data_IF_251682233380
#
_entry.id   IF_251682233380
#
_cell.length_a   1.000
_cell.length_b   1.000
_cell.length_c   1.000
_cell.angle_alpha   90.00
_cell.angle_beta   90.00
_cell.angle_gamma   90.00
#
_symmetry.space_group_name_H-M   'P 1'
#
loop_
_entity.id
_entity.type
_entity.pdbx_description
1 polymer ?
#
# COMPACT_ATOMS: atom_id res chain seq x y z
N UNK A 1 60.80 38.66 47.42
CA UNK A 1 59.93 39.09 46.18
C UNK A 1 59.50 37.91 45.10
N UNK A 2 60.87 37.26 44.94
CA UNK A 2 61.18 36.38 43.77
C UNK A 2 60.09 35.52 43.72
N UNK A 3 59.55 34.84 45.44
CA UNK A 3 58.76 33.53 45.74
C UNK A 3 57.49 34.19 45.52
N UNK A 4 56.65 35.72 45.65
CA UNK A 4 55.73 36.27 45.70
C UNK A 4 55.12 36.19 44.51
N UNK A 5 55.91 36.55 43.32
CA UNK A 5 55.84 36.66 42.14
C UNK A 5 55.59 35.30 41.49
N UNK A 6 56.34 34.12 41.93
CA UNK A 6 56.02 33.32 41.47
C UNK A 6 54.93 32.90 41.82
N UNK A 7 54.58 32.44 43.35
CA UNK A 7 53.06 32.37 43.88
C UNK A 7 52.32 33.03 43.46
N UNK A 8 51.90 34.21 42.99
CA UNK A 8 50.95 35.21 41.63
C UNK A 8 50.90 34.53 41.10
N UNK A 9 51.88 34.31 39.90
CA UNK A 9 52.05 33.31 38.42
C UNK A 9 51.10 31.99 38.51
N UNK A 10 51.68 31.34 39.51
CA UNK A 10 51.00 29.84 39.79
C UNK A 10 50.11 29.83 40.35
N UNK A 11 48.87 31.12 40.90
CA UNK A 11 47.58 31.11 40.76
C UNK A 11 46.77 31.42 39.93
N UNK A 12 47.89 32.84 38.95
CA UNK A 12 46.83 33.06 37.51
C UNK A 12 46.99 31.76 36.84
N UNK A 13 47.78 31.03 36.83
CA UNK A 13 47.97 29.70 36.03
C UNK A 13 47.37 29.09 36.32
N UNK A 14 46.74 28.61 37.52
CA UNK A 14 45.80 27.96 37.78
C UNK A 14 44.06 28.63 37.67
N UNK A 15 43.89 30.19 38.11
CA UNK A 15 43.04 30.05 37.31
C UNK A 15 42.18 30.40 36.35
N UNK A 16 42.81 30.02 35.54
CA UNK A 16 43.26 29.84 33.83
C UNK A 16 42.88 28.63 33.72
N UNK A 17 43.49 27.59 34.24
CA UNK A 17 43.06 26.22 33.89
C UNK A 17 41.96 26.10 34.47
N UNK A 18 41.44 26.55 35.58
CA UNK A 18 40.60 26.59 36.25
C UNK A 18 38.66 27.14 35.50
N UNK A 19 39.06 27.99 34.78
CA UNK A 19 38.39 28.80 33.66
C UNK A 19 38.31 27.65 32.33
N UNK A 20 39.42 27.62 32.29
CA UNK A 20 39.18 26.58 30.56
C UNK A 20 38.64 25.28 31.14
N UNK A 21 38.35 24.43 32.53
CA UNK A 21 37.73 23.66 32.55
C UNK A 21 35.96 24.08 32.38
N UNK A 22 35.77 25.05 33.17
CA UNK A 22 34.31 25.23 33.35
C UNK A 22 34.03 25.87 31.91
N UNK A 23 34.38 26.57 31.27
CA UNK A 23 34.27 26.23 29.52
C UNK A 23 33.89 24.89 29.22
N UNK A 24 35.12 24.56 28.76
CA UNK A 24 35.18 23.03 28.32
C UNK A 24 33.84 21.82 28.44
N UNK A 25 33.67 22.03 30.10
CA UNK A 25 32.68 21.65 30.77
C UNK A 25 30.99 22.63 30.20
N UNK A 26 31.20 23.48 30.56
CA UNK A 26 29.87 24.27 29.88
C UNK A 26 30.22 23.72 28.11
N UNK A 27 30.92 23.77 27.22
CA UNK A 27 30.53 23.24 25.77
C UNK A 27 30.16 21.83 25.87
N UNK A 28 30.59 21.16 26.39
CA UNK A 28 30.34 20.07 26.82
C UNK A 28 28.88 19.29 27.05
N UNK A 29 28.75 20.01 27.75
CA UNK A 29 27.13 19.98 28.53
C UNK A 29 26.05 20.50 27.00
N UNK A 30 26.58 21.76 26.69
CA UNK A 30 25.73 22.57 25.61
C UNK A 30 25.97 21.33 24.33
N UNK A 31 27.09 20.72 24.25
CA UNK A 31 27.14 19.60 23.03
C UNK A 31 26.24 18.52 23.38
N UNK A 32 26.43 18.06 24.50
CA UNK A 32 24.91 16.96 24.95
C UNK A 32 23.68 17.07 25.01
N UNK A 33 23.06 18.40 25.29
CA UNK A 33 22.18 19.24 24.97
C UNK A 33 21.57 19.24 23.58
N UNK A 34 22.47 19.80 22.83
CA UNK A 34 22.03 19.87 21.65
C UNK A 34 22.08 18.18 20.42
N UNK A 35 22.89 17.37 21.09
CA UNK A 35 22.87 15.84 20.27
C UNK A 35 21.55 15.28 21.20
N UNK A 36 21.43 15.44 21.96
CA UNK A 36 19.99 14.85 22.58
C UNK A 36 18.76 15.55 21.89
N UNK A 37 18.81 17.02 21.54
CA UNK A 37 17.59 17.68 20.78
C UNK A 37 17.63 17.01 19.55
N UNK A 38 18.34 16.86 18.99
CA UNK A 38 18.77 16.56 17.17
C UNK A 38 18.13 15.14 17.17
N UNK A 39 18.01 14.08 18.26
CA UNK A 39 18.00 12.64 18.38
C UNK A 39 16.55 12.67 18.62
N UNK A 40 15.68 13.78 19.39
CA UNK A 40 14.82 13.81 19.46
C UNK A 40 13.98 13.98 18.50
N UNK A 41 14.04 15.27 17.59
CA UNK A 41 13.72 15.95 16.46
C UNK A 41 13.82 14.43 15.73
N UNK A 42 14.84 14.01 15.33
CA UNK A 42 15.27 12.97 14.34
C UNK A 42 14.23 11.72 14.33
N UNK A 43 14.02 11.28 15.44
CA UNK A 43 12.68 10.56 16.23
C UNK A 43 11.34 11.05 16.31
N UNK A 44 10.94 11.97 16.31
CA UNK A 44 9.58 12.64 15.97
C UNK A 44 9.42 12.75 14.24
N UNK A 45 10.69 12.75 13.82
CA UNK A 45 10.86 13.00 11.92
C UNK A 45 10.22 11.35 11.71
N UNK A 46 11.03 10.32 12.18
CA UNK A 46 11.19 8.94 11.25
C UNK A 46 10.01 8.70 12.00
N UNK A 47 9.14 8.83 13.02
CA UNK A 47 7.97 8.86 13.70
C UNK A 47 6.88 8.92 12.59
N UNK A 48 6.59 10.61 12.20
CA UNK A 48 5.80 11.04 11.52
C UNK A 48 6.00 10.49 9.64
N UNK A 49 7.11 9.93 9.54
CA UNK A 49 7.52 9.50 8.27
C UNK A 49 6.84 7.59 7.92
N UNK A 50 6.88 7.56 9.07
CA UNK A 50 6.21 5.99 8.94
C UNK A 50 4.73 6.00 9.00
N UNK A 51 4.47 6.88 9.95
CA UNK A 51 2.58 7.25 10.06
C UNK A 51 2.68 6.92 8.41
N UNK A 52 2.82 8.25 7.81
CA UNK A 52 2.54 9.08 6.76
C UNK A 52 2.63 7.85 5.82
N UNK A 53 3.62 6.85 5.58
CA UNK A 53 3.81 5.62 4.59
C UNK A 53 2.91 4.49 5.15
N UNK A 54 2.37 4.51 6.61
CA UNK A 54 1.09 3.48 6.31
C UNK A 54 -0.42 4.32 6.33
N UNK A 55 -0.22 5.48 6.09
CA UNK A 55 -1.53 5.80 5.47
C UNK A 55 -1.65 5.48 4.05
N UNK A 56 -0.55 6.45 3.67
CA UNK A 56 -0.47 6.16 1.81
C UNK A 56 -0.37 4.69 1.35
N UNK A 57 -0.34 3.39 2.40
CA UNK A 57 0.14 2.11 2.04
C UNK A 57 -1.72 1.92 2.05
N UNK A 58 -2.19 1.77 2.99
CA UNK A 58 -3.91 1.73 3.51
C UNK A 58 -4.43 2.29 1.62
N UNK A 59 -4.36 3.36 1.81
CA UNK A 59 -4.72 4.28 0.61
C UNK A 59 -4.91 3.58 -0.27
N UNK A 60 -3.08 3.55 -1.02
CA UNK A 60 -3.06 2.25 -2.26
C UNK A 60 -3.37 0.90 -1.91
N UNK A 61 -3.94 -0.04 -0.73
CA UNK A 61 -4.01 -0.87 -0.36
C UNK A 61 -5.66 -0.98 -0.81
N UNK A 62 -6.70 0.36 -0.69
CA UNK A 62 -7.97 0.25 -0.98
C UNK A 62 -8.30 0.41 -2.04
N UNK A 63 -7.10 1.52 -2.98
CA UNK A 63 -7.16 1.67 -4.21
C UNK A 63 -6.90 0.52 -5.06
N UNK A 64 -5.95 -0.09 -4.78
CA UNK A 64 -6.14 -1.41 -5.64
C UNK A 64 -7.38 -3.13 -5.62
N UNK A 65 -7.81 -2.66 -4.29
CA UNK A 65 -8.79 -3.65 -3.70
C UNK A 65 -9.88 -2.99 -4.39
N UNK A 66 -10.15 -1.65 -4.82
CA UNK A 66 -11.50 -1.24 -5.58
C UNK A 66 -10.84 -1.62 -7.10
N UNK A 67 -9.88 -1.00 -7.77
CA UNK A 67 -9.95 -1.66 -9.10
C UNK A 67 -10.06 -2.59 -9.30
N UNK A 68 -9.18 -4.31 -8.49
CA UNK A 68 -9.85 -5.51 -8.51
C UNK A 68 -11.07 -6.14 -8.58
N UNK A 69 -11.35 -5.42 -7.57
CA UNK A 69 -13.23 -5.50 -7.15
C UNK A 69 -14.30 -4.82 -8.78
N UNK A 70 -13.80 -3.99 -9.20
CA UNK A 70 -14.54 -3.52 -10.38
C UNK A 70 -13.81 -4.11 -11.65
N UNK A 71 -12.80 -4.76 -11.49
CA UNK A 71 -12.52 -5.27 -12.84
C UNK A 71 -12.75 -6.82 -12.53
N UNK A 72 -13.11 -7.48 -11.62
CA UNK A 72 -14.02 -8.89 -11.43
C UNK A 72 -15.41 -9.00 -11.91
N UNK A 73 -16.12 -7.74 -11.40
CA UNK A 73 -17.24 -7.14 -11.60
C UNK A 73 -17.61 -7.35 -12.94
N UNK A 74 -16.86 -6.63 -13.84
CA UNK A 74 -16.54 -6.69 -15.55
C UNK A 74 -16.50 -7.49 -15.69
N UNK A 75 -15.53 -8.06 -15.70
CA UNK A 75 -15.57 -9.71 -16.29
C UNK A 75 -16.39 -10.38 -16.15
N UNK A 76 -16.74 -10.68 -14.68
CA UNK A 76 -17.96 -11.47 -14.48
C UNK A 76 -19.40 -11.58 -15.47
N UNK A 77 -19.69 -9.80 -15.54
CA UNK A 77 -20.44 -9.51 -16.16
C UNK A 77 -20.37 -9.94 -17.86
N UNK A 78 -19.34 -9.69 -18.47
CA UNK A 78 -18.88 -10.44 -19.25
C UNK A 78 -19.14 -11.54 -19.87
N UNK A 79 -18.58 -12.38 -18.53
CA UNK A 79 -18.70 -13.98 -18.88
C UNK A 79 -20.22 -14.64 -18.73
N UNK A 80 -21.42 -13.54 -17.99
CA UNK A 80 -22.62 -13.76 -17.96
C UNK A 80 -23.37 -13.97 -19.20
N UNK A 81 -22.52 -11.93 -19.92
CA UNK A 81 -23.25 -12.20 -20.86
C UNK A 81 -23.08 -12.74 -22.63
N UNK A 82 -21.79 -13.90 -22.40
CA UNK A 82 -21.59 -14.57 -22.89
C UNK A 82 -22.06 -15.41 -22.65
N UNK A 83 -22.25 -16.41 -21.66
CA UNK A 83 -23.05 -17.47 -21.60
C UNK A 83 -24.82 -17.72 -21.66
N UNK A 84 -25.31 -16.22 -21.44
CA UNK A 84 -26.84 -15.84 -21.80
C UNK A 84 -27.11 -15.89 -23.35
N UNK A 85 -25.80 -15.74 -23.95
CA UNK A 85 -25.89 -15.55 -25.37
C UNK A 85 -25.48 -17.12 -25.96
N UNK A 86 -24.79 -18.36 -25.45
CA UNK A 86 -24.91 -19.41 -26.39
C UNK A 86 -25.89 -20.11 -25.87
N UNK A 87 -26.37 -19.79 -23.98
CA UNK A 87 -27.90 -20.73 -24.05
C UNK A 87 -29.15 -20.14 -25.24
N UNK A 88 -28.93 -19.27 -25.26
CA UNK A 88 -29.78 -18.66 -26.51
C UNK A 88 -30.03 -19.14 -27.76
N UNK A 89 -28.31 -19.11 -28.38
CA UNK A 89 -28.57 -20.03 -29.39
C UNK A 89 -28.39 -21.24 -29.14
N UNK A 90 -27.87 -21.94 -28.15
CA UNK A 90 -28.56 -23.30 -27.60
C UNK A 90 -30.07 -23.77 -28.06
N UNK A 91 -30.73 -22.56 -27.16
CA UNK A 91 -32.46 -22.93 -27.13
C UNK A 91 -32.83 -22.75 -28.53
N UNK A 92 -32.44 -21.65 -29.26
CA UNK A 92 -33.04 -21.55 -30.98
C UNK A 92 -32.92 -23.07 -31.73
N UNK A 93 -31.53 -23.27 -31.48
CA UNK A 93 -31.00 -24.67 -32.55
C UNK A 93 -31.75 -25.76 -31.53
N UNK A 94 -32.07 -25.96 -30.34
CA UNK A 94 -33.02 -26.81 -30.02
C UNK A 94 -34.37 -26.57 -30.25
N UNK A 95 -35.03 -25.76 -30.43
CA UNK A 95 -36.38 -25.42 -30.83
C UNK A 95 -36.45 -25.41 -32.34
N UNK A 96 -35.22 -25.19 -33.48
CA UNK A 96 -35.36 -25.83 -34.60
C UNK A 96 -35.31 -26.94 -34.83
N UNK A 97 -34.57 -27.87 -34.49
CA UNK A 97 -34.34 -29.43 -33.82
C UNK A 97 -35.88 -30.24 -34.15
N UNK A 98 -36.01 -29.79 -32.90
CA UNK A 98 -37.80 -29.78 -32.37
C UNK A 98 -38.96 -29.94 -33.34
N UNK A 99 -39.26 -28.97 -34.41
CA UNK A 99 -39.74 -28.38 -35.31
C UNK A 99 -39.14 -29.27 -36.23
N UNK A 100 -38.06 -29.51 -36.86
CA UNK A 100 -37.71 -30.22 -38.09
C UNK A 100 -38.17 -31.86 -37.50
N UNK A 101 -37.57 -31.97 -36.52
CA UNK A 101 -38.47 -33.15 -36.37
C UNK A 101 -39.80 -33.64 -35.81
N UNK A 102 -40.80 -33.18 -35.62
CA UNK A 102 -42.27 -32.62 -35.88
C UNK A 102 -42.18 -32.85 -37.04
N UNK A 103 -42.11 -32.12 -37.48
CA UNK A 103 -42.29 -32.02 -39.68
C UNK A 103 -42.17 -33.37 -40.17
N UNK A 104 -40.75 -34.20 -39.45
CA UNK A 104 -40.62 -35.10 -40.19
C UNK A 104 -41.74 -36.21 -39.74
N UNK A 105 -42.00 -36.47 -38.68
CA UNK A 105 -42.82 -37.52 -37.95
C UNK A 105 -44.25 -36.71 -38.52
N UNK A 106 -44.40 -36.05 -38.68
CA UNK A 106 -45.88 -35.86 -39.15
C UNK A 106 -45.99 -36.05 -40.99
N UNK A 107 -44.82 -36.16 -41.73
CA UNK A 107 -44.48 -36.34 -43.01
C UNK A 107 -44.76 -38.08 -43.28
N UNK A 108 -43.97 -38.20 -42.15
CA UNK A 108 -44.01 -39.94 -42.08
C UNK A 108 -45.85 -40.41 -42.09
N UNK A 109 -45.92 -39.63 -40.89
CA UNK A 109 -47.47 -40.41 -40.69
C UNK A 109 -48.04 -39.84 -42.03
N UNK A 110 -48.26 -39.33 -42.88
CA UNK A 110 -49.11 -38.79 -44.34
C UNK A 110 -48.77 -39.90 -44.84
N UNK A 111 -47.25 -40.27 -45.30
CA UNK A 111 -46.66 -40.96 -46.06
C UNK A 111 -47.09 -42.25 -45.55
N UNK A 112 -47.31 -43.30 -44.57
CA UNK A 112 -47.44 -44.37 -44.44
C UNK A 112 -48.97 -44.44 -44.22
N UNK A 113 -49.60 -43.45 -44.04
CA UNK A 113 -51.45 -43.53 -44.66
C UNK A 113 -51.64 -43.06 -45.64
N UNK A 114 -51.22 -43.32 -46.66
CA UNK A 114 -51.32 -42.93 -48.05
C UNK A 114 -50.75 -43.98 -48.78
N UNK A 115 -49.62 -45.11 -48.05
CA UNK A 115 -49.56 -46.12 -48.87
C UNK A 115 -50.16 -47.10 -48.68
N UNK A 116 -51.08 -47.24 -47.54
CA UNK A 116 -51.79 -48.28 -46.92
C UNK A 116 -53.10 -48.01 -47.16
#
# INVERSE_FOLDING_TARGET
>A
VLKEVNDNMAMEELQQVQELEKELAAQYAAAQADAKRRIAVEQRAAAREIEDSRRNADVEARQLMAEAEQRAGEETEKILAKARTECEKMQSAARANLERAAQWIAEEVVNDKWQS
#
